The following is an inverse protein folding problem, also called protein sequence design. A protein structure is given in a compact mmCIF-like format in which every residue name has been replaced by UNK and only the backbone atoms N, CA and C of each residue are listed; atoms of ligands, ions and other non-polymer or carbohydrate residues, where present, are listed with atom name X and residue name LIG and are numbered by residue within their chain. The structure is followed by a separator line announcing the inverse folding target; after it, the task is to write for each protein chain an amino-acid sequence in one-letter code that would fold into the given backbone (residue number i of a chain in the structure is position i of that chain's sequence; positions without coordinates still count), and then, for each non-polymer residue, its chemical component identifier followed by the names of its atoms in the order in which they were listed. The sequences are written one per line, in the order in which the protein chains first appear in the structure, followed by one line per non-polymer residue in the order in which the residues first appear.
data_IF_863596070257
#
_entry.id   IF_863596070257
#
_cell.length_a   1.000
_cell.length_b   1.000
_cell.length_c   1.000
_cell.angle_alpha   90.00
_cell.angle_beta   90.00
_cell.angle_gamma   90.00
#
_symmetry.space_group_name_H-M   'P 1'
#
loop_
_entity.id
_entity.type
_entity.pdbx_description
1 polymer ?
#
# COMPACT_ATOMS: atom_id res chain seq x y z
N UNK A 1 -1.79 -21.31 2.26
CA UNK A 1 -1.43 -20.41 3.86
C UNK A 1 -2.31 -20.73 5.07
N UNK A 2 -1.58 -21.49 6.04
CA UNK A 2 -2.09 -22.10 6.88
C UNK A 2 -2.22 -21.24 8.01
N UNK A 3 -1.62 -20.02 8.43
CA UNK A 3 -1.59 -19.03 8.90
C UNK A 3 -1.30 -17.38 8.41
N UNK A 4 -2.38 -16.86 8.14
CA UNK A 4 -2.84 -15.61 7.89
C UNK A 4 -2.09 -14.63 9.04
N UNK A 5 -1.75 -14.81 9.77
CA UNK A 5 -0.89 -13.70 11.01
C UNK A 5 0.30 -13.73 10.75
N UNK A 6 0.87 -15.02 10.12
CA UNK A 6 2.22 -15.47 9.45
C UNK A 6 2.63 -14.78 8.60
N UNK A 7 1.37 -14.46 7.38
CA UNK A 7 1.82 -13.72 6.16
C UNK A 7 1.93 -12.51 6.59
N UNK A 8 0.72 -11.92 6.98
CA UNK A 8 0.60 -10.28 7.68
C UNK A 8 2.04 -9.86 8.28
N UNK A 9 2.77 -10.61 8.74
CA UNK A 9 4.06 -10.51 9.45
C UNK A 9 5.13 -10.03 8.59
N UNK A 10 5.15 -10.87 7.87
CA UNK A 10 6.19 -11.48 6.94
C UNK A 10 6.15 -10.55 6.11
N UNK A 11 4.78 -10.19 5.65
CA UNK A 11 4.31 -8.90 4.86
C UNK A 11 4.60 -7.58 4.82
N UNK A 12 4.43 -6.86 6.39
CA UNK A 12 4.58 -6.01 6.96
C UNK A 12 6.46 -5.88 7.04
N UNK A 13 6.85 -6.73 7.76
CA UNK A 13 8.40 -6.71 8.04
C UNK A 13 8.95 -6.21 6.62
N UNK A 14 8.74 -7.05 5.95
CA UNK A 14 9.46 -6.85 4.04
C UNK A 14 9.20 -5.66 3.35
N UNK A 15 7.88 -5.33 3.84
CA UNK A 15 7.89 -3.94 3.42
C UNK A 15 8.11 -2.65 3.85
N UNK A 16 8.64 -2.51 4.99
CA UNK A 16 8.58 -1.74 6.32
C UNK A 16 10.72 -1.65 5.62
N UNK A 17 11.41 -2.57 5.42
CA UNK A 17 12.70 -2.92 5.52
C UNK A 17 12.81 -1.83 3.75
N UNK A 18 12.06 -2.75 2.99
CA UNK A 18 12.09 -2.59 1.77
C UNK A 18 11.81 -1.08 1.22
N UNK A 19 11.20 -0.45 1.85
CA UNK A 19 10.62 1.02 2.34
C UNK A 19 11.24 1.68 2.78
N UNK A 20 11.71 1.47 3.74
CA UNK A 20 13.07 2.52 4.45
C UNK A 20 14.56 2.22 3.61
N UNK A 21 14.46 1.35 2.86
CA UNK A 21 15.90 1.21 2.00
C UNK A 21 15.60 1.61 1.01
N UNK A 22 14.40 1.92 0.50
CA UNK A 22 14.39 2.51 -1.00
C UNK A 22 13.81 4.57 -0.76
N UNK A 23 13.43 4.79 0.15
CA UNK A 23 13.96 5.57 0.74
C UNK A 23 14.79 6.19 1.34
N UNK A 24 15.86 5.68 1.82
CA UNK A 24 16.71 6.03 2.67
C UNK A 24 17.96 5.91 1.41
N UNK A 25 17.57 5.14 -0.05
CA UNK A 25 18.83 5.05 -0.74
C UNK A 25 18.33 6.67 -1.82
N UNK A 26 17.04 6.89 -1.91
CA UNK A 26 16.62 8.17 -2.84
C UNK A 26 17.19 9.39 -2.03
N UNK A 27 16.92 9.30 -0.94
CA UNK A 27 17.83 10.71 -0.23
C UNK A 27 19.20 10.36 0.20
N UNK A 28 19.56 9.89 -0.26
CA UNK A 28 20.90 9.02 -0.42
C UNK A 28 21.66 9.80 -1.62
N UNK A 29 21.30 9.32 -2.39
CA UNK A 29 20.99 9.76 -3.83
C UNK A 29 20.64 11.03 -4.61
N UNK A 30 20.52 11.90 -3.62
CA UNK A 30 19.85 13.62 -4.02
C UNK A 30 18.52 13.62 -4.72
N UNK A 31 17.69 12.22 -4.56
CA UNK A 31 16.34 12.47 -5.34
C UNK A 31 15.32 11.95 -4.78
N UNK A 32 15.16 13.36 -3.79
CA UNK A 32 13.80 13.82 -2.52
C UNK A 32 12.18 13.75 -3.74
N UNK A 33 12.41 13.96 -4.73
CA UNK A 33 11.06 13.94 -5.13
C UNK A 33 10.63 12.33 -5.45
N UNK A 34 11.35 11.76 -5.81
CA UNK A 34 11.61 9.97 -5.75
C UNK A 34 11.12 9.28 -4.37
N UNK A 35 11.41 9.77 -3.42
CA UNK A 35 11.14 8.92 -1.77
C UNK A 35 10.35 9.56 -1.32
N UNK A 36 10.09 10.99 -1.55
CA UNK A 36 8.65 11.60 -1.01
C UNK A 36 7.35 10.61 -1.76
N UNK A 37 8.01 10.98 -3.26
CA UNK A 37 6.62 9.90 -3.82
C UNK A 37 6.44 8.63 -3.32
N UNK A 38 7.81 7.71 -2.89
CA UNK A 38 7.65 6.67 -2.32
C UNK A 38 6.99 6.77 -1.02
N UNK A 39 6.87 7.48 -0.22
CA UNK A 39 6.27 7.63 0.77
C UNK A 39 4.84 7.82 0.72
N UNK A 40 4.26 8.34 -0.24
CA UNK A 40 2.83 8.83 -0.39
C UNK A 40 2.44 7.27 -1.18
N UNK A 41 3.15 6.94 -1.79
CA UNK A 41 2.59 5.92 -2.51
C UNK A 41 2.18 4.54 -1.53
N UNK A 42 3.30 4.31 -0.03
CA UNK A 42 3.31 3.62 0.91
C UNK A 42 2.19 3.98 1.94
N UNK A 43 1.80 5.30 2.32
CA UNK A 43 0.85 5.81 2.84
C UNK A 43 -0.56 5.77 2.12
N UNK A 44 -0.64 5.86 1.01
CA UNK A 44 -1.82 5.80 0.12
C UNK A 44 -2.40 3.98 0.32
N UNK A 45 -1.30 3.08 0.46
CA UNK A 45 -1.98 1.58 0.25
C UNK A 45 -2.24 1.29 2.16
N UNK A 46 -1.44 1.49 2.88
CA UNK A 46 -1.70 1.67 4.48
C UNK A 46 -2.98 2.47 5.01
N UNK A 47 -3.48 3.82 4.33
CA UNK A 47 -5.10 3.98 4.65
C UNK A 47 -6.07 3.17 4.10
N UNK A 48 -5.78 2.60 2.46
CA UNK A 48 -6.93 1.79 2.02
C UNK A 48 -6.49 0.46 3.10
N UNK A 49 -5.90 -0.41 3.47
CA UNK A 49 -5.70 -1.15 4.21
C UNK A 49 -6.21 -0.65 5.93
N UNK A 50 -6.02 0.48 6.62
CA UNK A 50 -6.14 0.65 7.58
C UNK A 50 -7.65 1.25 7.30
N UNK A 51 -8.53 1.89 6.69
CA UNK A 51 -10.05 1.68 6.45
C UNK A 51 -10.36 0.68 6.35
N UNK A 52 -9.93 -0.63 5.23
CA UNK A 52 -10.99 -1.86 5.54
C UNK A 52 -10.30 -2.20 6.56
N UNK A 53 -9.78 -2.50 7.70
CA UNK A 53 -9.63 -2.98 8.69
C UNK A 53 -10.50 -2.23 9.74
N UNK A 54 -10.71 -1.15 9.90
CA UNK A 54 -11.28 -0.44 10.28
C UNK A 54 -12.74 -0.44 10.27
N UNK A 55 -13.14 -0.52 8.84
CA UNK A 55 -14.34 -0.84 8.47
C UNK A 55 -15.15 -2.57 8.71
N UNK A 56 -14.33 -3.45 8.36
CA UNK A 56 -14.41 -4.65 9.35
C UNK A 56 -14.71 -5.22 10.44
N UNK A 57 -13.91 -4.23 11.16
CA UNK A 57 -14.19 -4.32 12.56
C UNK A 57 -15.44 -3.28 13.33
N UNK A 58 -15.62 -2.89 12.81
CA UNK A 58 -17.05 -1.72 13.03
C UNK A 58 -17.87 -1.73 12.46
N UNK A 59 -17.86 -2.48 11.62
CA UNK A 59 -19.53 -2.56 10.29
C UNK A 59 -19.93 -4.12 10.70
N UNK A 60 -18.89 -5.12 10.83
CA UNK A 60 -19.30 -6.52 10.83
C UNK A 60 -20.04 -7.08 9.44
N UNK A 61 -19.05 -7.00 8.46
CA UNK A 61 -19.52 -7.37 7.49
C UNK A 61 -20.77 -8.46 6.99
N UNK A 62 -20.67 -9.31 7.99
CA UNK A 62 -21.38 -10.67 8.16
C UNK A 62 -23.06 -10.25 8.57
N UNK A 63 -23.02 -8.99 9.39
CA UNK A 63 -24.06 -8.67 9.96
C UNK A 63 -24.75 -7.32 9.15
N UNK A 64 -24.61 -6.87 8.72
CA UNK A 64 -25.33 -6.18 8.03
C UNK A 64 -25.11 -6.26 6.16
N UNK A 65 -25.89 -6.43 5.36
CA UNK A 65 -26.04 -6.49 3.91
C UNK A 65 -26.00 -5.19 3.11
N UNK A 66 -25.73 -4.37 3.85
CA UNK A 66 -25.57 -2.63 3.61
C UNK A 66 -24.44 -2.28 2.79
N UNK A 67 -23.34 -3.20 3.63
CA UNK A 67 -22.00 -2.80 3.89
C UNK A 67 -20.88 -2.71 2.71
N UNK A 68 -21.66 -3.45 1.74
CA UNK A 68 -20.36 -3.29 0.38
C UNK A 68 -20.80 -2.36 -0.28
N UNK A 69 -22.27 -1.82 -0.45
CA UNK A 69 -23.04 -0.84 -0.87
C UNK A 69 -22.36 0.61 -0.31
N UNK A 70 -22.30 0.08 0.79
CA UNK A 70 -21.80 1.74 1.89
C UNK A 70 -20.20 1.62 1.12
N UNK A 71 -19.66 0.24 1.24
CA UNK A 71 -17.98 0.83 0.72
C UNK A 71 -17.57 1.19 -0.86
N UNK A 72 -18.40 0.90 -1.70
CA UNK A 72 -18.42 0.93 -2.67
C UNK A 72 -19.14 2.93 -3.46
N UNK A 73 -19.73 3.52 -1.78
CA UNK A 73 -20.10 4.90 -1.95
C UNK A 73 -18.80 5.70 -1.40
N UNK A 74 -18.05 4.92 -0.39
CA UNK A 74 -17.08 5.80 0.52
C UNK A 74 -15.77 5.77 -0.37
N UNK A 75 -15.90 4.93 -1.14
CA UNK A 75 -14.68 4.95 -2.15
C UNK A 75 -13.25 5.22 -1.57
N UNK A 76 -12.69 4.14 -0.93
CA UNK A 76 -11.60 4.87 0.24
C UNK A 76 -10.40 5.15 -0.74
N UNK A 77 -10.09 4.87 -2.15
CA UNK A 77 -9.02 4.97 -2.88
C UNK A 77 -9.62 6.58 -3.47
N UNK A 78 -10.36 7.14 -3.73
CA UNK A 78 -10.88 8.46 -4.19
C UNK A 78 -9.94 9.70 -3.69
N UNK A 79 -9.94 9.31 -2.05
CA UNK A 79 -9.54 11.17 -1.56
C UNK A 79 -7.60 10.43 -1.74
N UNK A 80 -7.25 9.69 -1.45
CA UNK A 80 -5.76 9.46 -1.37
C UNK A 80 -5.06 9.65 -3.18
N UNK A 81 -5.81 8.81 -3.88
CA UNK A 81 -5.74 9.31 -5.24
C UNK A 81 -5.43 10.43 -5.70
N UNK A 82 -6.67 11.31 -5.40
CA UNK A 82 -6.91 12.78 -6.18
C UNK A 82 -6.07 13.91 -5.26
N UNK A 83 -5.67 13.20 -3.91
CA UNK A 83 -4.73 14.22 -3.22
C UNK A 83 -2.94 13.84 -3.55
N UNK A 84 -2.85 12.68 -3.88
CA UNK A 84 -1.76 12.29 -4.92
C UNK A 84 -1.44 12.96 -6.28
N UNK A 85 -3.10 12.75 -7.02
CA UNK A 85 -3.11 13.54 -8.19
C UNK A 85 -2.94 14.99 -8.33
N UNK A 86 -3.16 15.56 -7.40
CA UNK A 86 -3.20 16.63 -7.10
C UNK A 86 -1.53 17.42 -6.40
N UNK A 87 -1.00 16.58 -5.78
CA UNK A 87 0.34 16.72 -5.54
C UNK A 87 0.97 16.46 -6.25
N UNK A 88 0.91 15.47 -7.72
CA UNK A 88 2.31 15.08 -8.57
C UNK A 88 1.89 16.34 -9.92
N UNK A 89 0.56 16.64 -9.80
CA UNK A 89 0.24 17.63 -10.83
C UNK A 89 0.94 19.15 -10.28
N UNK A 90 0.93 19.25 -9.05
CA UNK A 90 1.08 20.70 -8.68
C UNK A 90 2.82 20.87 -8.73
N UNK A 91 3.44 19.84 -8.05
CA UNK A 91 4.87 19.85 -7.04
C UNK A 91 5.88 19.22 -7.24
N UNK A 92 5.81 17.51 -7.97
CA UNK A 92 6.01 16.68 -8.05
C UNK A 92 6.90 16.26 -9.41
N UNK A 93 6.29 16.51 -10.43
CA UNK A 93 6.83 16.19 -11.52
C UNK A 93 6.52 14.45 -12.01
N UNK A 94 7.62 14.05 -12.80
CA UNK A 94 7.84 12.88 -13.06
C UNK A 94 8.44 11.74 -12.53
N UNK A 95 9.15 12.62 -11.66
CA UNK A 95 10.24 11.64 -10.78
C UNK A 95 9.25 11.31 -9.39
N UNK A 96 8.57 12.05 -9.11
CA UNK A 96 7.36 11.86 -8.08
C UNK A 96 6.38 10.98 -8.54
N UNK A 97 5.94 10.68 -9.27
CA UNK A 97 4.97 9.59 -9.70
C UNK A 97 5.43 8.28 -9.91
N UNK A 98 7.30 8.25 -10.11
CA UNK A 98 7.69 7.28 -10.30
C UNK A 98 7.84 6.85 -8.91
N UNK A 99 8.11 7.32 -8.34
CA UNK A 99 8.61 7.36 -6.34
C UNK A 99 7.36 6.89 -5.70
N UNK A 100 6.10 7.27 -6.50
CA UNK A 100 4.60 6.72 -5.74
C UNK A 100 4.52 5.40 -6.38
N UNK A 101 4.60 4.83 -7.83
CA UNK A 101 4.11 4.14 -8.29
C UNK A 101 5.26 2.64 -7.72
N UNK A 102 6.45 2.91 -7.33
CA UNK A 102 7.60 1.99 -6.68
C UNK A 102 6.81 1.99 -4.99
N UNK A 103 6.86 3.20 -4.19
CA UNK A 103 5.75 2.87 -2.81
C UNK A 103 4.78 2.03 -3.28
N UNK A 104 3.99 2.12 -4.27
CA UNK A 104 2.56 1.38 -3.92
C UNK A 104 2.70 -0.69 -4.70
N UNK A 105 3.87 -0.17 -5.29
CA UNK A 105 3.93 -1.66 -6.26
C UNK A 105 4.99 -2.38 -5.06
N UNK A 106 5.78 -1.93 -4.65
CA UNK A 106 7.07 -2.59 -2.79
C UNK A 106 5.57 -3.58 -2.00
N UNK A 107 4.75 -3.37 -1.53
CA UNK A 107 3.66 -4.17 -1.00
C UNK A 107 3.17 -5.56 -1.84
N UNK A 108 2.60 -4.85 -2.88
CA UNK A 108 2.27 -5.85 -3.88
C UNK A 108 3.17 -6.99 -4.42
N UNK A 109 4.28 -6.45 -4.31
CA UNK A 109 5.83 -7.62 -4.97
C UNK A 109 5.77 -8.12 -3.84
N UNK A 110 6.25 -7.69 -2.23
CA UNK A 110 6.18 -8.67 -1.66
C UNK A 110 5.06 -9.90 -1.02
N UNK A 111 4.14 -9.28 -1.06
CA UNK A 111 2.34 -10.26 -1.09
C UNK A 111 2.86 -11.45 -2.55
N UNK A 112 2.95 -10.78 -3.51
CA UNK A 112 3.29 -12.16 -4.71
C UNK A 112 4.14 -12.78 -4.48
N UNK A 113 5.79 -12.18 -3.92
CA UNK A 113 6.76 -13.05 -3.95
C UNK A 113 6.39 -13.60 -2.56
N UNK A 114 5.62 -13.25 -1.96
CA UNK A 114 5.27 -14.32 -0.40
C UNK A 114 4.66 -15.83 -0.90
N UNK A 115 3.65 -15.60 -2.31
CA UNK A 115 3.00 -16.44 -2.45
C UNK A 115 3.20 -17.29 -3.61
N UNK A 116 3.96 -16.68 -4.18
CA UNK A 116 4.68 -17.26 -5.27
C UNK A 116 5.57 -18.60 -4.75
N UNK A 117 6.20 -18.12 -3.16
CA UNK A 117 7.22 -19.32 -2.44
C UNK A 117 6.37 -19.90 -1.62
N UNK A 118 5.37 -19.75 -1.76
CA UNK A 118 4.57 -20.62 -0.90
C UNK A 118 3.80 -21.96 -1.73
N UNK A 119 3.43 -21.41 -3.26
CA UNK A 119 3.14 -22.32 -4.23
C UNK A 119 3.89 -23.04 -4.46
N UNK A 120 5.15 -23.12 -4.49
CA UNK A 120 6.66 -23.82 -4.77
C UNK A 120 6.67 -24.62 -3.89
N UNK A 121 7.05 -24.23 -2.56
CA UNK A 121 6.99 -25.36 -1.34
C UNK A 121 5.74 -26.31 -1.42
N UNK A 122 4.49 -26.25 -1.73
CA UNK A 122 3.44 -26.90 -1.95
C UNK A 122 3.34 -28.17 -3.09
N UNK A 123 4.53 -27.89 -3.62
CA UNK A 123 4.56 -29.03 -5.09
C UNK A 123 5.47 -29.74 -4.26
#
# INVERSE_FOLDING_TARGET
MENPVLLAKVVGKWTVVLAGVGVGASVAGGLWHLGVGMLLGLAAIGWVVGFFVLAVRFFKPQANPLFPRLLMLSSPLKYPVLLVLAYMATRGGAMMVLGFVIGVMLPLLVVTGAAVREAVRQR
#
